data_IF_592574633328
#
_entry.id   IF_592574633328
#
_cell.length_a   1.000
_cell.length_b   1.000
_cell.length_c   1.000
_cell.angle_alpha   90.00
_cell.angle_beta   90.00
_cell.angle_gamma   90.00
#
_symmetry.space_group_name_H-M   'P 1'
#
loop_
_entity.id
_entity.type
_entity.pdbx_description
1 polymer ?
#
# COMPACT_ATOMS: atom_id res chain seq x y z
N UNK A 1 8.44 4.96 -11.27
CA UNK A 1 6.68 4.13 -10.67
C UNK A 1 6.33 2.78 -11.13
N UNK A 2 5.16 2.80 -11.87
CA UNK A 2 3.93 1.82 -12.38
C UNK A 2 5.18 0.42 -12.50
N UNK A 3 5.88 0.71 -13.73
CA UNK A 3 6.89 -1.10 -13.58
C UNK A 3 7.68 -1.58 -13.18
N UNK A 4 7.81 -1.16 -11.38
CA UNK A 4 8.33 -1.63 -10.60
C UNK A 4 7.63 -2.49 -9.61
N UNK A 5 6.40 -1.99 -9.66
CA UNK A 5 5.30 -2.64 -9.20
C UNK A 5 5.16 -4.34 -9.32
N UNK A 6 5.29 -4.87 -8.13
CA UNK A 6 4.84 -6.39 -8.29
C UNK A 6 3.67 -7.16 -7.52
N UNK A 7 2.49 -7.25 -8.37
CA UNK A 7 1.19 -7.88 -8.13
C UNK A 7 1.87 -9.39 -7.37
N UNK A 8 1.27 -9.59 -6.12
CA UNK A 8 1.92 -11.27 -5.29
C UNK A 8 0.64 -11.36 -5.39
N UNK A 9 -0.47 -11.07 -5.20
CA UNK A 9 -2.02 -11.99 -4.49
C UNK A 9 -2.72 -10.82 -5.53
N UNK A 10 -3.68 -11.87 -6.08
CA UNK A 10 -5.05 -11.13 -6.89
C UNK A 10 -6.19 -11.92 -6.49
N UNK A 11 -6.97 -11.62 -5.27
CA UNK A 11 -7.91 -12.45 -5.14
C UNK A 11 -7.79 -13.81 -4.26
N UNK A 12 -8.47 -14.44 -2.96
CA UNK A 12 -8.36 -15.69 -2.46
C UNK A 12 -8.64 -16.80 -3.00
N UNK A 13 -9.05 -16.94 -4.39
CA UNK A 13 -9.21 -17.72 -5.14
C UNK A 13 -8.57 -16.73 -6.58
N UNK A 14 -8.81 -18.08 -7.34
CA UNK A 14 -8.04 -17.44 -9.00
C UNK A 14 -9.61 -16.83 -9.52
N UNK A 15 -10.64 -17.13 -9.38
CA UNK A 15 -11.50 -16.71 -10.30
C UNK A 15 -12.46 -15.30 -9.58
N UNK A 16 -12.10 -14.82 -8.78
CA UNK A 16 -12.35 -13.52 -8.13
C UNK A 16 -11.41 -12.45 -8.11
N UNK A 17 -10.55 -12.38 -9.20
CA UNK A 17 -9.54 -10.82 -9.16
C UNK A 17 -10.19 -9.82 -8.20
N UNK A 18 -9.46 -8.99 -7.31
CA UNK A 18 -9.68 -7.57 -6.92
C UNK A 18 -9.53 -6.29 -7.55
N UNK A 19 -8.25 -6.63 -8.07
CA UNK A 19 -7.51 -5.82 -9.11
C UNK A 19 -8.02 -5.95 -10.63
N UNK A 20 -7.88 -5.30 -11.73
CA UNK A 20 -8.22 -3.55 -10.95
C UNK A 20 -9.38 -3.39 -10.59
N UNK A 21 -8.82 -2.18 -9.45
CA UNK A 21 -10.38 -1.62 -8.51
C UNK A 21 -11.18 -0.53 -9.72
N UNK A 22 -12.60 -0.65 -9.72
CA UNK A 22 -13.64 0.24 -9.74
C UNK A 22 -13.24 1.33 -9.02
N UNK A 23 -12.94 2.35 -10.64
CA UNK A 23 -13.19 3.81 -10.13
C UNK A 23 -14.30 4.45 -10.21
N UNK A 24 -15.79 3.99 -10.30
CA UNK A 24 -16.74 4.53 -10.01
C UNK A 24 -17.48 3.86 -8.66
N UNK A 25 -16.46 3.33 -7.46
CA UNK A 25 -17.39 2.79 -6.60
C UNK A 25 -18.06 4.14 -5.54
N UNK A 26 -19.06 3.75 -5.00
CA UNK A 26 -20.00 4.55 -4.33
C UNK A 26 -18.71 5.42 -3.40
N UNK A 27 -18.55 4.88 -2.58
CA UNK A 27 -17.47 5.04 -1.33
C UNK A 27 -16.25 4.04 -1.11
N UNK A 28 -15.05 4.58 -0.85
CA UNK A 28 -13.85 3.38 -0.25
C UNK A 28 -12.94 4.26 0.61
N UNK A 29 -12.62 3.30 1.31
CA UNK A 29 -11.36 3.71 2.13
C UNK A 29 -9.97 3.90 1.60
N UNK A 30 -9.06 4.00 2.26
CA UNK A 30 -7.76 4.43 2.13
C UNK A 30 -7.06 4.27 3.59
N UNK A 31 -6.62 4.20 3.96
CA UNK A 31 -5.93 3.88 5.25
C UNK A 31 -4.45 3.10 4.86
N UNK A 32 -3.53 3.19 6.69
CA UNK A 32 -2.41 2.77 6.47
C UNK A 32 -1.51 3.77 6.61
N UNK A 33 0.06 4.47 7.16
CA UNK A 33 0.72 5.09 8.12
C UNK A 33 1.51 5.56 6.47
N UNK A 34 1.55 4.79 5.06
CA UNK A 34 1.96 5.37 4.40
C UNK A 34 1.33 5.99 2.95
N UNK A 35 -0.53 5.81 3.47
CA UNK A 35 -0.96 6.18 2.28
C UNK A 35 -0.94 7.64 2.09
N UNK A 36 -0.47 8.78 2.55
CA UNK A 36 -0.29 9.57 2.80
C UNK A 36 0.49 10.27 3.30
N UNK A 37 1.49 10.26 2.90
CA UNK A 37 2.91 10.12 3.27
C UNK A 37 4.13 10.15 2.39
N UNK A 38 4.75 11.39 1.89
CA UNK A 38 5.52 11.29 0.65
C UNK A 38 7.24 11.15 0.48
N UNK A 39 7.74 11.55 2.09
CA UNK A 39 8.42 11.27 2.27
C UNK A 39 8.90 9.18 2.94
N UNK A 40 7.88 8.51 3.11
CA UNK A 40 8.04 6.90 3.53
C UNK A 40 7.53 6.24 1.95
N UNK A 41 7.18 7.00 1.28
CA UNK A 41 7.07 6.60 -0.30
C UNK A 41 8.23 6.71 -0.93
N UNK A 42 9.11 7.61 -0.47
CA UNK A 42 10.29 7.80 -1.18
C UNK A 42 11.43 7.06 -0.13
N UNK A 43 11.31 6.47 0.76
CA UNK A 43 12.44 6.34 1.74
C UNK A 43 13.83 7.04 2.34
N UNK A 44 14.57 6.30 2.90
CA UNK A 44 16.46 7.19 2.65
C UNK A 44 16.39 7.86 1.28
N UNK A 45 17.57 8.54 1.60
CA UNK A 45 18.60 9.51 0.58
C UNK A 45 17.07 10.53 -0.07
N UNK A 46 16.05 10.93 0.87
CA UNK A 46 15.78 11.88 -0.28
C UNK A 46 15.40 13.06 0.60
N UNK A 47 15.86 13.90 0.05
CA UNK A 47 16.06 15.67 0.87
C UNK A 47 17.22 15.34 1.98
N UNK A 48 16.75 14.34 2.79
CA UNK A 48 17.51 13.80 4.02
C UNK A 48 18.62 12.97 3.60
N UNK A 49 19.43 12.89 4.83
CA UNK A 49 19.99 11.10 4.46
C UNK A 49 19.47 9.99 4.68
N UNK A 50 18.86 10.11 6.28
CA UNK A 50 17.96 9.25 6.71
C UNK A 50 16.72 9.31 5.73
N UNK A 51 16.58 10.07 5.06
CA UNK A 51 15.30 10.40 4.80
C UNK A 51 14.29 11.11 5.90
N UNK A 52 12.56 11.49 5.26
CA UNK A 52 12.14 11.90 6.46
C UNK A 52 10.55 11.84 6.71
N UNK A 53 9.69 11.67 7.55
CA UNK A 53 8.35 11.82 7.33
C UNK A 53 7.92 12.67 6.79
N UNK A 54 6.31 12.75 6.27
CA UNK A 54 5.38 13.61 6.01
C UNK A 54 6.02 14.41 4.76
N UNK A 55 5.66 15.60 4.19
CA UNK A 55 5.07 15.71 2.61
C UNK A 55 6.03 16.98 2.31
N UNK A 56 7.41 17.02 2.44
CA UNK A 56 8.66 17.66 2.38
C UNK A 56 8.98 18.28 1.45
N UNK A 57 8.86 17.46 0.02
CA UNK A 57 8.97 18.24 -0.73
C UNK A 57 7.66 17.36 -2.00
N UNK A 58 7.72 18.13 -3.50
CA UNK A 58 6.71 17.97 -4.19
C UNK A 58 6.67 16.85 -4.66
N UNK A 59 5.27 16.22 -4.88
CA UNK A 59 4.94 14.88 -5.59
C UNK A 59 3.38 15.01 -5.21
N UNK A 60 3.34 13.67 -5.68
CA UNK A 60 1.98 12.82 -5.25
C UNK A 60 1.84 11.84 -4.33
N UNK A 61 0.95 11.96 -3.01
CA UNK A 61 1.27 11.21 -2.52
C UNK A 61 -0.30 9.69 -3.10
N UNK A 62 -0.04 8.66 -2.43
CA UNK A 62 -0.87 7.32 -2.81
C UNK A 62 -2.39 7.58 -2.69
N UNK A 63 -2.29 8.65 -1.26
CA UNK A 63 -4.26 9.27 -1.69
C UNK A 63 -4.31 9.98 -2.07
N UNK A 64 -3.58 11.06 -2.34
CA UNK A 64 -3.63 12.28 -3.39
C UNK A 64 -4.17 11.92 -5.08
N UNK A 65 -2.90 10.59 -5.36
CA UNK A 65 -3.38 9.91 -6.53
C UNK A 65 -4.78 9.43 -6.61
N UNK A 66 -5.03 8.67 -5.72
CA UNK A 66 -6.59 7.90 -5.60
C UNK A 66 -7.63 9.12 -5.56
N UNK A 67 -7.17 10.32 -4.95
CA UNK A 67 -8.52 10.77 -5.11
C UNK A 67 -8.66 11.54 -6.44
N UNK A 68 -7.60 11.75 -7.03
CA UNK A 68 -7.29 12.13 -8.88
C UNK A 68 -7.95 11.25 -9.42
N UNK A 69 -7.55 9.98 -9.57
CA UNK A 69 -7.91 8.79 -10.44
C UNK A 69 -9.99 8.34 -10.54
N UNK A 70 -10.04 8.12 -9.32
CA UNK A 70 -11.12 7.59 -8.95
C UNK A 70 -12.24 8.97 -9.56
N UNK A 71 -14.14 8.50 -9.98
CA UNK A 71 -15.08 8.93 -10.05
C UNK A 71 -15.12 10.50 -9.55
N UNK A 72 -15.42 11.46 -10.02
CA UNK A 72 -16.05 12.44 -8.79
C UNK A 72 -17.53 12.26 -7.95
N UNK A 73 -17.51 11.59 -7.96
CA UNK A 73 -18.65 11.42 -7.47
C UNK A 73 -18.47 9.85 -6.42
N UNK A 74 -17.32 9.18 -6.39
CA UNK A 74 -16.94 8.78 -5.19
C UNK A 74 -16.57 9.16 -4.46
N UNK A 75 -17.23 8.99 -2.72
CA UNK A 75 -16.28 9.15 -1.87
C UNK A 75 -15.29 8.71 -1.76
N UNK A 76 -14.20 9.03 -1.13
CA UNK A 76 -12.82 8.74 -0.26
C UNK A 76 -12.80 9.24 0.69
N UNK A 77 -12.80 7.86 1.63
CA UNK A 77 -12.52 8.14 2.89
C UNK A 77 -11.01 7.99 3.81
N UNK A 78 -10.16 8.60 3.94
CA UNK A 78 -8.90 8.35 4.77
C UNK A 78 -9.47 8.37 6.25
N UNK A 79 -8.50 7.32 6.76
CA UNK A 79 -8.52 6.80 8.27
C UNK A 79 -7.20 6.12 8.49
N UNK A 80 -6.13 6.83 9.11
CA UNK A 80 -4.56 6.17 8.87
C UNK A 80 -4.48 4.60 9.52
N UNK A 81 -5.23 4.66 10.76
CA UNK A 81 -5.42 3.06 11.54
C UNK A 81 -6.93 2.76 12.11
N UNK A 82 -7.58 2.94 11.17
CA UNK A 82 -9.06 2.86 11.54
C UNK A 82 -9.04 0.60 12.95
N UNK A 83 -9.63 0.95 13.32
CA UNK A 83 -10.20 -0.33 13.83
C UNK A 83 -11.23 -0.92 13.36
N UNK A 84 -11.60 -2.34 13.50
CA UNK A 84 -12.52 -2.91 11.96
C UNK A 84 -13.77 -2.92 12.82
N UNK A 85 -14.20 -2.19 13.54
CA UNK A 85 -16.08 -1.91 13.81
C UNK A 85 -16.13 -0.92 13.10
N UNK A 86 -15.38 0.30 13.02
CA UNK A 86 -15.77 1.75 12.13
C UNK A 86 -15.30 0.98 10.85
N UNK A 87 -14.52 0.41 10.32
CA UNK A 87 -14.81 -0.54 9.16
C UNK A 87 -16.21 -1.10 8.70
N UNK A 88 -16.40 -1.82 9.42
CA UNK A 88 -17.63 -2.65 9.18
C UNK A 88 -18.96 -1.83 9.18
N UNK A 89 -19.02 -0.90 9.86
CA UNK A 89 -19.79 -0.44 9.70
C UNK A 89 -20.50 1.27 8.78
N UNK A 90 -19.74 1.24 8.00
CA UNK A 90 -19.34 2.64 7.45
C UNK A 90 -20.01 2.19 5.70
N UNK A 91 -20.53 1.05 5.15
CA UNK A 91 -20.72 0.66 4.02
C UNK A 91 -19.66 0.83 2.79
N UNK A 92 -18.25 0.93 3.06
CA UNK A 92 -17.14 0.68 2.21
C UNK A 92 -17.68 -0.55 0.96
N UNK A 93 -17.26 0.07 -0.05
CA UNK A 93 -16.86 -1.29 -1.37
C UNK A 93 -15.72 -1.83 -1.38
N UNK A 94 -14.65 -1.06 -1.00
CA UNK A 94 -13.33 -1.96 -0.92
C UNK A 94 -12.40 -1.01 -0.13
N UNK A 95 -11.17 -1.64 0.24
CA UNK A 95 -9.98 -0.84 1.27
C UNK A 95 -9.18 -0.93 0.31
N UNK A 96 -8.15 0.15 0.27
CA UNK A 96 -6.46 0.33 -0.16
C UNK A 96 -6.06 0.67 1.17
N UNK A 97 -5.06 -0.21 1.39
CA UNK A 97 -4.55 -0.02 2.42
C UNK A 97 -2.66 0.03 2.67
N UNK A 98 -2.33 1.00 2.48
CA UNK A 98 -0.79 1.39 2.30
C UNK A 98 0.24 1.73 3.34
N UNK A 99 1.17 0.07 3.25
CA UNK A 99 1.84 0.13 4.52
C UNK A 99 3.38 0.01 4.58
N UNK A 100 4.36 -0.12 5.27
CA UNK A 100 6.07 -0.22 4.77
C UNK A 100 6.75 -0.08 6.07
N UNK A 101 7.81 0.12 5.59
CA UNK A 101 9.68 0.47 6.67
C UNK A 101 9.68 2.41 6.35
N UNK A 102 9.30 2.34 7.90
CA UNK A 102 10.17 3.93 7.55
C UNK A 102 11.02 4.14 6.90
N UNK A 103 11.36 4.95 6.15
CA UNK A 103 12.80 6.29 5.54
C UNK A 103 13.64 5.45 6.54
N UNK A 104 15.02 4.34 5.74
CA UNK A 104 16.25 4.29 6.52
C UNK A 104 17.29 4.60 5.19
N UNK A 105 18.65 4.46 5.94
CA UNK A 105 19.82 4.58 5.01
C UNK A 105 20.67 3.95 5.63
N UNK A 106 21.65 3.23 4.69
CA UNK A 106 23.02 2.26 5.20
C UNK A 106 22.38 1.41 6.43
N UNK A 107 23.29 1.65 7.60
CA UNK A 107 23.57 0.77 8.82
C UNK A 107 22.21 1.10 9.65
N UNK A 108 21.50 1.75 9.37
CA UNK A 108 20.38 2.33 10.30
C UNK A 108 19.11 1.29 9.76
N UNK A 109 19.32 0.73 8.41
CA UNK A 109 18.24 -0.36 7.25
C UNK A 109 18.60 -1.38 8.21
N UNK A 110 19.48 -1.92 8.95
CA UNK A 110 20.03 -3.31 9.69
C UNK A 110 18.92 -3.63 10.68
N UNK A 111 18.48 -4.58 10.38
CA UNK A 111 16.99 -5.60 10.75
C UNK A 111 17.17 -6.52 10.54
N UNK A 112 17.09 -7.78 11.98
CA UNK A 112 17.02 -8.63 11.70
C UNK A 112 15.51 -9.41 11.60
N UNK A 113 14.69 -8.58 12.20
CA UNK A 113 13.41 -9.52 12.04
C UNK A 113 12.45 -9.28 10.81
N UNK A 114 12.63 -8.19 10.27
CA UNK A 114 11.98 -7.98 8.91
C UNK A 114 10.54 -7.91 8.85
N UNK A 115 9.80 -7.61 10.01
CA UNK A 115 8.18 -7.28 9.89
C UNK A 115 7.74 -6.37 9.51
N UNK A 116 6.68 -6.05 9.49
CA UNK A 116 5.64 -4.57 8.88
C UNK A 116 5.92 -3.83 9.91
N UNK A 117 6.53 -2.69 9.96
CA UNK A 117 6.85 -1.69 11.39
C UNK A 117 5.34 -0.76 11.27
N UNK A 118 5.19 0.37 12.38
CA UNK A 118 4.67 1.02 12.90
C UNK A 118 3.13 0.87 12.50
N UNK A 119 2.92 -0.60 13.19
CA UNK A 119 1.67 -0.99 13.28
C UNK A 119 0.55 -1.41 11.87
N UNK A 120 1.44 -1.42 10.81
CA UNK A 120 1.22 -1.88 9.20
C UNK A 120 0.20 -2.88 9.51
N UNK A 121 0.69 -4.00 10.47
CA UNK A 121 -0.21 -5.21 10.32
C UNK A 121 -0.94 -5.34 11.35
N UNK A 122 -1.60 -4.33 11.64
CA UNK A 122 -2.65 -4.68 12.85
C UNK A 122 -3.96 -3.58 11.71
N UNK A 123 -3.43 -2.72 10.83
CA UNK A 123 -4.35 -2.35 10.58
C UNK A 123 -4.35 -2.77 9.39
N UNK A 124 -3.83 -4.05 8.43
CA UNK A 124 -3.64 -4.62 7.67
C UNK A 124 -4.94 -6.14 8.97
N UNK A 125 -4.73 -6.46 9.20
CA UNK A 125 -6.18 -7.23 10.16
C UNK A 125 -7.59 -6.50 10.35
N UNK A 126 -7.48 -5.25 11.04
CA UNK A 126 -8.76 -4.81 11.04
C UNK A 126 -9.23 -4.10 9.91
N UNK A 127 -8.82 -4.05 8.83
CA UNK A 127 -9.16 -3.03 7.34
C UNK A 127 -9.33 -4.79 6.55
N UNK A 128 -8.33 -5.94 6.49
CA UNK A 128 -8.93 -6.84 5.45
C UNK A 128 -9.42 -7.85 6.11
N UNK A 129 -9.45 -7.89 7.49
CA UNK A 129 -10.57 -8.60 8.51
C UNK A 129 -12.14 -8.12 8.29
N UNK A 130 -12.64 -7.34 7.95
CA UNK A 130 -13.58 -6.51 7.48
C UNK A 130 -14.28 -6.02 6.47
N UNK A 131 -13.33 -6.06 5.54
CA UNK A 131 -13.47 -5.64 4.56
C UNK A 131 -12.85 -6.13 3.48
N UNK A 132 -12.75 -6.16 2.08
CA UNK A 132 -12.61 -6.70 0.52
C UNK A 132 -10.99 -5.69 0.62
N UNK A 133 -9.87 -5.81 0.49
CA UNK A 133 -8.76 -5.25 0.79
C UNK A 133 -7.88 -5.03 -0.09
N UNK A 134 -6.93 -4.03 -0.45
CA UNK A 134 -5.85 -4.48 -1.29
C UNK A 134 -5.12 -3.86 -0.50
N UNK A 135 -3.94 -4.30 -0.23
CA UNK A 135 -2.50 -4.24 0.56
C UNK A 135 -1.18 -3.89 -0.20
N UNK A 136 -1.25 -2.14 -0.45
CA UNK A 136 0.01 -2.46 -0.68
C UNK A 136 1.34 -1.78 0.06
N UNK A 137 2.29 -2.79 -0.33
CA UNK A 137 3.29 -2.65 0.65
C UNK A 137 4.50 -1.55 0.01
N UNK A 138 5.09 -0.53 0.99
CA UNK A 138 6.28 0.52 0.49
C UNK A 138 7.33 -0.28 1.44
N UNK A 139 8.24 -1.01 0.93
CA UNK A 139 9.70 -1.35 1.17
C UNK A 139 10.75 -1.13 0.69
N UNK A 140 11.60 -1.06 0.90
CA UNK A 140 13.24 -1.33 0.70
C UNK A 140 13.20 -2.54 0.19
N UNK A 141 12.77 -3.69 0.63
CA UNK A 141 13.15 -5.11 0.31
C UNK A 141 12.13 -6.11 0.91
N UNK A 142 12.25 -7.47 0.83
CA UNK A 142 11.16 -8.05 1.33
C UNK A 142 10.76 -8.27 2.65
N UNK A 143 9.42 -8.36 3.28
CA UNK A 143 9.04 -8.17 4.88
C UNK A 143 8.30 -9.67 4.70
N UNK A 144 8.23 -9.75 6.15
CA UNK A 144 7.42 -11.03 6.68
C UNK A 144 5.84 -10.44 6.53
N UNK A 145 5.51 -10.82 5.32
CA UNK A 145 3.98 -10.91 4.94
C UNK A 145 2.92 -12.31 5.44
N UNK A 146 3.00 -13.75 5.01
CA UNK A 146 2.53 -14.83 5.32
C UNK A 146 1.57 -14.84 6.64
N UNK A 147 1.38 -14.17 7.59
CA UNK A 147 0.50 -14.00 8.69
C UNK A 147 -0.80 -13.34 8.25
N UNK A 148 -0.42 -12.46 7.26
CA UNK A 148 -1.51 -11.58 6.60
C UNK A 148 -1.92 -11.97 5.68
N UNK A 149 -1.46 -12.45 4.85
CA UNK A 149 -1.98 -13.30 3.54
C UNK A 149 -3.11 -14.28 3.34
N UNK A 150 -3.63 -14.57 4.50
CA UNK A 150 -5.07 -15.50 4.12
C UNK A 150 -6.31 -13.78 4.68
N UNK A 151 -5.66 -12.80 4.93
CA UNK A 151 -7.29 -11.91 5.38
C UNK A 151 -7.00 -11.10 3.90
N UNK A 152 -6.20 -10.71 3.26
CA UNK A 152 -5.91 -9.91 2.21
C UNK A 152 -5.97 -10.14 1.28
N UNK A 153 -7.21 -9.60 0.32
CA UNK A 153 -7.40 -10.21 -0.93
C UNK A 153 -6.29 -9.75 -2.43
N UNK A 154 -5.84 -8.69 -2.22
CA UNK A 154 -4.84 -8.08 -2.85
C UNK A 154 -3.53 -7.82 -2.42
N UNK A 155 -2.56 -7.99 -2.74
CA UNK A 155 -1.41 -7.84 -2.18
C UNK A 155 -0.25 -7.14 -3.47
N UNK A 156 0.46 -6.11 -3.50
CA UNK A 156 1.01 -5.37 -4.22
C UNK A 156 2.35 -5.15 -3.44
N UNK A 157 3.82 -5.68 -3.96
CA UNK A 157 4.89 -4.60 -3.55
C UNK A 157 5.56 -3.50 -4.32
N UNK A 158 5.18 -2.11 -3.67
CA UNK A 158 5.56 -0.66 -4.08
C UNK A 158 6.72 -0.88 -4.03
N UNK A 159 8.05 -1.07 -3.29
CA UNK A 159 9.24 -0.90 -3.05
C UNK A 159 9.33 0.46 -2.39
N UNK A 160 9.74 1.69 -3.44
CA UNK A 160 10.28 2.63 -2.71
C UNK A 160 9.91 3.42 -3.76
N UNK A 161 8.66 3.87 -4.20
CA UNK A 161 8.54 4.26 -5.77
C UNK A 161 8.66 5.94 -5.62
N UNK A 162 9.18 6.40 -4.79
CA UNK A 162 9.71 7.80 -4.95
C UNK A 162 8.74 8.98 -5.08
N UNK A 163 8.79 10.06 -5.95
CA UNK A 163 7.12 11.39 -5.77
C UNK A 163 6.15 10.79 -6.58
N UNK A 164 5.82 10.30 -7.51
CA UNK A 164 5.00 9.96 -8.05
C UNK A 164 3.63 9.43 -8.13
N UNK A 165 3.55 9.53 -7.28
CA UNK A 165 2.09 8.33 -6.51
C UNK A 165 1.13 7.78 -7.18
N UNK A 166 1.36 8.55 -8.64
CA UNK A 166 -0.09 8.22 -9.20
C UNK A 166 0.60 7.06 -10.56
N UNK A 167 2.39 6.93 -10.25
CA UNK A 167 2.36 5.56 -10.49
C UNK A 167 1.86 4.09 -10.31
N UNK A 168 1.58 4.68 -9.33
CA UNK A 168 0.60 3.56 -8.67
C UNK A 168 -0.57 3.22 -8.74
N UNK A 169 -1.31 4.39 -9.15
CA UNK A 169 -3.16 4.49 -9.45
C UNK A 169 -2.76 3.47 -10.75
N UNK A 170 -2.34 3.67 -11.70
CA UNK A 170 -2.18 3.64 -13.04
C UNK A 170 -2.27 2.21 -12.99
N UNK A 171 -2.05 1.29 -11.95
CA UNK A 171 -1.99 -0.39 -12.33
C UNK A 171 -3.14 -0.74 -11.60
N UNK A 172 -3.27 -0.58 -9.93
CA UNK A 172 -4.26 -0.81 -9.25
C UNK A 172 -5.95 -0.78 -9.90
N UNK A 173 -5.30 0.83 -10.78
CA UNK A 173 -6.78 0.85 -11.81
C UNK A 173 -7.59 0.52 -12.58
N UNK A 174 -6.18 0.05 -13.79
CA UNK A 174 -6.26 -1.05 -14.26
C UNK A 174 -6.07 0.31 -15.69
N UNK A 175 -5.40 1.42 -15.68
CA UNK A 175 -5.16 2.02 -16.66
C UNK A 175 -4.06 1.23 -17.94
N UNK A 176 -3.01 0.43 -16.78
CA UNK A 176 -1.94 -0.15 -17.71
C UNK A 176 -1.84 -1.54 -16.84
N UNK A 177 -1.76 -2.82 -17.05
CA UNK A 177 -1.44 -4.03 -16.35
C UNK A 177 0.19 -3.95 -15.72
N UNK A 178 -0.10 -4.90 -14.83
CA UNK A 178 1.34 -4.89 -13.86
C UNK A 178 2.43 -5.81 -14.94
N UNK A 179 3.43 -5.39 -14.39
CA UNK A 179 4.63 -5.87 -15.22
C UNK A 179 5.37 -6.25 -14.72
N UNK A 180 5.88 -5.77 -13.36
CA UNK A 180 6.87 -6.18 -12.46
C UNK A 180 6.96 -7.50 -12.01
N UNK A 181 8.24 -8.32 -11.80
CA UNK A 181 8.33 -9.48 -11.34
C UNK A 181 9.78 -9.49 -9.92
N UNK A 182 9.76 -9.85 -9.44
CA UNK A 182 10.19 -9.84 -7.93
C UNK A 182 11.84 -9.84 -8.62
N UNK A 183 12.57 -8.87 -8.33
CA UNK A 183 13.46 -8.75 -8.53
C UNK A 183 15.02 -9.44 -7.35
N UNK A 184 14.40 -9.95 -6.23
CA UNK A 184 14.73 -10.80 -5.12
C UNK A 184 14.14 -11.64 -4.85
N UNK A 185 14.05 -12.89 -3.95
CA UNK A 185 13.75 -13.91 -3.04
C UNK A 185 13.01 -13.14 -2.20
N UNK A 186 11.56 -13.72 -2.01
CA UNK A 186 10.92 -13.59 -1.17
C UNK A 186 11.06 -14.57 -0.25
N UNK A 187 11.38 -14.40 1.59
CA UNK A 187 11.38 -15.61 2.23
C UNK A 187 10.20 -16.04 2.90
N UNK A 188 10.71 -17.23 3.27
CA UNK A 188 9.51 -17.56 4.49
C UNK A 188 9.41 -17.29 5.30
N UNK A 189 10.34 -17.27 5.94
CA UNK A 189 11.06 -16.61 7.07
C UNK A 189 12.53 -15.81 7.37
N UNK A 190 12.93 -15.47 8.46
CA UNK A 190 14.04 -14.53 8.25
C UNK A 190 14.85 -15.84 8.80
#
# INVERSE_FOLDING_TARGET
>A
VRKSMVLLKNGKSTNNPLLPLDKNASKILVAGTHSDNLGYQCGGWTLEWQGLSGNSTIGTTILEAIKFVVSPSTKVVYQKNPDADYVKGQGFSYAIVVVGEPPYAEYFGDNLNLTIPLGGGDTIKNVCGALKCLVILISGRPLVIKPYLPLVDAFVAAWLPGTEGQGVTDVIFGDYGFQGKLPRTWFKSV
#
